data_IF_806454579665
#
_entry.id   IF_806454579665
#
_cell.length_a   1.000
_cell.length_b   1.000
_cell.length_c   1.000
_cell.angle_alpha   90.00
_cell.angle_beta   90.00
_cell.angle_gamma   90.00
#
_symmetry.space_group_name_H-M   'P 1'
#
loop_
_entity.id
_entity.type
_entity.pdbx_description
1 polymer ?
#
# COMPACT_ATOMS: atom_id res chain seq x y z
N UNK A 1 18.96 22.36 -21.42
CA UNK A 1 18.02 21.86 -22.61
C UNK A 1 17.45 20.88 -22.51
N UNK A 2 16.38 20.61 -21.75
CA UNK A 2 15.64 19.07 -21.30
C UNK A 2 14.42 18.64 -22.36
N UNK A 3 14.29 17.33 -22.45
CA UNK A 3 13.72 16.78 -23.62
C UNK A 3 12.48 16.12 -22.80
N UNK A 4 11.42 16.49 -23.08
CA UNK A 4 10.29 15.52 -22.77
C UNK A 4 9.89 14.77 -21.78
N UNK A 5 9.30 15.18 -20.54
CA UNK A 5 9.27 14.08 -19.43
C UNK A 5 7.73 14.01 -19.65
N UNK A 6 7.15 12.72 -20.32
CA UNK A 6 6.05 11.84 -19.96
C UNK A 6 7.09 10.53 -19.47
N UNK A 7 6.33 10.45 -18.53
CA UNK A 7 6.24 9.05 -17.51
C UNK A 7 7.88 8.80 -16.71
N UNK A 8 8.47 10.09 -16.36
CA UNK A 8 9.72 9.70 -15.72
C UNK A 8 9.41 9.81 -13.63
N UNK A 9 9.76 8.97 -13.16
CA UNK A 9 9.96 8.51 -12.07
C UNK A 9 11.32 9.88 -11.74
N UNK A 10 11.08 10.78 -10.92
CA UNK A 10 12.23 11.81 -10.37
C UNK A 10 12.30 11.42 -9.15
N UNK A 11 13.68 10.36 -8.97
CA UNK A 11 14.74 10.41 -7.80
C UNK A 11 15.23 11.92 -7.76
N UNK A 12 14.34 12.15 -6.49
CA UNK A 12 15.41 13.29 -6.15
C UNK A 12 15.83 13.49 -4.86
N UNK A 13 17.16 13.87 -4.49
CA UNK A 13 18.13 14.22 -3.09
C UNK A 13 17.81 15.45 -3.25
N UNK A 14 17.34 15.54 -1.83
CA UNK A 14 17.09 17.23 -1.96
C UNK A 14 18.00 17.82 -0.87
N UNK A 15 19.14 18.83 -1.01
CA UNK A 15 19.81 20.10 -0.77
C UNK A 15 18.77 21.03 0.22
N UNK A 16 18.98 21.16 0.86
CA UNK A 16 17.99 22.35 1.64
C UNK A 16 17.31 23.42 0.92
N UNK A 17 18.25 24.47 0.10
CA UNK A 17 17.82 25.32 -0.63
C UNK A 17 17.05 24.83 -2.10
N UNK A 18 17.42 23.74 -2.36
CA UNK A 18 17.05 23.07 -3.72
C UNK A 18 15.50 22.86 -3.52
N UNK A 19 14.95 22.55 -2.25
CA UNK A 19 13.46 21.69 -1.36
C UNK A 19 12.37 22.67 -2.29
N UNK A 20 12.58 23.91 -2.08
CA UNK A 20 11.30 24.93 -2.58
C UNK A 20 11.20 24.72 -3.94
N UNK A 21 12.51 25.06 -4.63
CA UNK A 21 12.36 24.86 -6.48
C UNK A 21 11.88 23.62 -6.80
N UNK A 22 12.36 22.71 -5.60
CA UNK A 22 11.68 20.96 -6.63
C UNK A 22 10.39 21.17 -6.24
N UNK A 23 9.48 21.37 -5.11
CA UNK A 23 8.31 21.30 -4.90
C UNK A 23 7.85 22.02 -6.02
N UNK A 24 8.08 23.29 -5.99
CA UNK A 24 7.37 24.08 -6.71
C UNK A 24 7.31 23.72 -8.35
N UNK A 25 8.18 23.50 -8.71
CA UNK A 25 8.53 22.60 -9.98
C UNK A 25 7.20 21.47 -10.19
N UNK A 26 7.47 20.20 -9.04
CA UNK A 26 6.56 18.82 -9.24
C UNK A 26 5.15 19.56 -9.11
N UNK A 27 4.90 20.62 -8.83
CA UNK A 27 3.63 20.73 -8.47
C UNK A 27 2.99 21.62 -9.85
N UNK A 28 4.02 22.57 -10.35
CA UNK A 28 3.65 22.96 -11.68
C UNK A 28 3.15 22.74 -12.99
N UNK A 29 4.34 21.43 -13.15
CA UNK A 29 4.38 20.05 -13.84
C UNK A 29 3.01 19.33 -13.04
N UNK A 30 2.64 19.59 -12.44
CA UNK A 30 1.50 18.60 -11.99
C UNK A 30 2.01 17.07 -12.01
N UNK A 31 3.08 17.20 -11.49
CA UNK A 31 3.78 15.46 -11.11
C UNK A 31 3.01 15.00 -9.72
N UNK A 32 2.06 14.24 -10.07
CA UNK A 32 0.86 13.48 -9.00
C UNK A 32 1.04 11.99 -8.61
N UNK A 33 2.30 11.89 -9.15
CA UNK A 33 3.33 9.98 -8.74
C UNK A 33 4.41 10.28 -8.59
N UNK A 34 4.93 10.31 -7.03
CA UNK A 34 6.35 10.23 -7.17
C UNK A 34 6.49 8.98 -6.98
N UNK A 35 8.15 8.44 -6.93
CA UNK A 35 8.81 7.56 -6.31
C UNK A 35 10.18 8.38 -5.76
N UNK A 36 10.49 7.77 -4.42
CA UNK A 36 11.52 8.20 -3.77
C UNK A 36 12.23 7.45 -3.14
N UNK A 37 13.44 7.52 -2.68
CA UNK A 37 14.45 6.79 -2.18
C UNK A 37 15.22 7.80 -1.33
N UNK A 38 14.91 7.73 -0.20
CA UNK A 38 15.37 8.91 0.96
C UNK A 38 16.74 8.35 1.10
N UNK A 39 17.70 8.96 1.55
CA UNK A 39 18.79 9.01 1.92
C UNK A 39 18.91 8.62 3.79
N UNK A 40 19.77 7.73 3.99
CA UNK A 40 19.54 6.81 4.85
C UNK A 40 19.55 7.41 6.16
N UNK A 41 19.87 9.07 6.10
CA UNK A 41 19.70 9.54 7.67
C UNK A 41 18.84 10.15 7.40
N UNK A 42 18.31 10.44 6.84
CA UNK A 42 16.53 10.93 6.84
C UNK A 42 15.28 10.34 7.86
N UNK A 43 14.99 11.30 8.49
CA UNK A 43 14.04 10.68 9.53
C UNK A 43 12.43 10.54 9.09
N UNK A 44 11.66 10.23 9.12
CA UNK A 44 10.18 9.93 9.19
C UNK A 44 9.71 11.54 8.84
N UNK A 45 10.27 12.39 9.75
CA UNK A 45 9.50 13.66 10.35
C UNK A 45 10.29 14.79 9.34
N UNK A 46 11.05 14.51 8.31
CA UNK A 46 12.28 15.10 7.30
C UNK A 46 11.54 15.11 5.84
N UNK A 47 11.00 13.40 5.81
CA UNK A 47 10.28 13.23 4.78
C UNK A 47 8.62 13.74 4.75
N UNK A 48 7.99 13.90 5.53
CA UNK A 48 6.80 14.66 5.90
C UNK A 48 7.03 15.82 5.91
N UNK A 49 8.02 16.08 6.20
CA UNK A 49 8.40 18.04 5.89
C UNK A 49 8.41 18.55 4.04
N UNK A 50 9.09 17.50 3.48
CA UNK A 50 9.31 17.38 2.15
C UNK A 50 7.70 17.49 1.24
N UNK A 51 7.29 16.56 1.87
CA UNK A 51 6.20 15.92 1.22
C UNK A 51 5.02 17.07 1.37
N UNK A 52 4.54 17.29 2.61
CA UNK A 52 3.89 18.42 2.90
C UNK A 52 3.02 19.37 1.95
N UNK A 53 3.90 19.31 1.13
CA UNK A 53 3.75 20.61 0.26
C UNK A 53 3.43 20.44 -1.38
N UNK A 54 3.89 18.93 -1.62
CA UNK A 54 3.38 18.30 -2.89
C UNK A 54 1.94 17.74 -3.33
N UNK A 55 1.56 18.40 -4.19
CA UNK A 55 0.14 17.16 -4.20
C UNK A 55 0.23 16.31 -5.51
N UNK A 56 0.24 15.38 -4.65
CA UNK A 56 0.44 13.53 -4.85
C UNK A 56 -0.72 13.35 -4.94
N UNK A 57 -1.31 12.10 -5.45
CA UNK A 57 -2.11 10.90 -5.76
C UNK A 57 -1.96 9.51 -5.35
N UNK A 58 -0.18 9.70 -6.02
CA UNK A 58 0.50 7.96 -5.35
C UNK A 58 2.01 8.34 -4.94
N UNK A 59 2.57 7.71 -3.91
CA UNK A 59 3.77 7.92 -3.41
C UNK A 59 4.21 6.03 -3.46
N UNK A 60 5.62 6.04 -3.62
CA UNK A 60 6.38 4.80 -3.51
C UNK A 60 7.71 5.02 -3.18
N UNK A 61 8.06 4.97 -1.74
CA UNK A 61 8.98 5.34 -0.75
C UNK A 61 9.92 4.21 -0.43
N UNK A 62 11.15 4.32 -1.05
CA UNK A 62 11.80 3.10 -0.52
C UNK A 62 12.61 3.69 0.75
N UNK A 63 12.71 3.02 1.71
CA UNK A 63 13.13 3.01 2.96
C UNK A 63 14.75 2.17 3.53
N UNK A 64 15.54 2.60 3.92
CA UNK A 64 16.99 1.89 4.73
C UNK A 64 16.71 2.21 5.87
N UNK A 65 17.07 1.20 6.38
CA UNK A 65 16.89 1.35 8.23
C UNK A 65 15.71 1.14 9.02
N UNK A 66 15.15 1.16 10.31
CA UNK A 66 14.49 0.55 11.10
C UNK A 66 13.37 2.31 11.34
N UNK A 67 12.31 2.34 10.76
CA UNK A 67 11.27 3.35 10.98
C UNK A 67 9.78 2.82 11.73
N UNK A 68 9.47 3.93 12.38
CA UNK A 68 8.59 3.65 12.79
C UNK A 68 7.55 4.45 11.67
N UNK A 69 6.38 4.03 11.49
CA UNK A 69 5.69 4.38 10.12
C UNK A 69 3.83 5.34 11.13
N UNK A 70 4.64 5.38 12.42
CA UNK A 70 3.18 5.89 13.19
C UNK A 70 2.56 7.42 12.95
N UNK A 71 4.10 8.23 12.03
CA UNK A 71 3.88 9.68 12.09
C UNK A 71 3.48 10.21 10.73
N UNK A 72 3.11 8.95 10.23
CA UNK A 72 3.21 9.45 8.43
C UNK A 72 1.74 9.31 8.16
N UNK A 73 0.79 9.89 9.16
CA UNK A 73 -0.44 10.19 9.00
C UNK A 73 -1.09 10.95 7.65
N UNK A 74 -0.69 12.05 7.22
CA UNK A 74 -0.68 12.88 6.45
C UNK A 74 -0.90 12.14 4.91
N UNK A 75 -0.10 11.03 4.54
CA UNK A 75 0.20 10.18 3.46
C UNK A 75 -1.28 9.20 3.39
N UNK A 76 -1.97 8.70 4.43
CA UNK A 76 -3.25 7.80 4.40
C UNK A 76 -4.31 8.20 3.75
N UNK A 77 -4.27 9.21 2.78
CA UNK A 77 -5.08 9.35 2.01
C UNK A 77 -5.22 9.26 0.93
N UNK A 78 -3.58 9.53 0.40
CA UNK A 78 -3.36 8.73 -1.17
C UNK A 78 -4.04 7.76 -1.70
N UNK A 79 -4.44 7.85 -3.08
CA UNK A 79 -5.00 7.28 -3.90
C UNK A 79 -4.20 5.85 -4.06
N UNK A 80 -2.65 6.27 -4.18
CA UNK A 80 -1.78 4.63 -3.89
C UNK A 80 -0.35 4.98 -2.73
N UNK A 81 -0.13 4.16 -1.85
CA UNK A 81 0.98 4.12 -1.11
C UNK A 81 1.30 3.27 -0.80
N UNK A 82 2.61 3.54 -1.13
CA UNK A 82 3.67 2.11 -1.15
C UNK A 82 4.97 2.46 -0.61
N UNK A 83 5.13 1.45 0.37
CA UNK A 83 6.53 1.54 1.39
C UNK A 83 7.40 0.33 0.77
N UNK A 84 8.14 0.36 0.59
CA UNK A 84 9.60 -0.65 0.29
C UNK A 84 10.71 -0.39 1.67
N UNK A 85 10.39 -1.40 1.95
CA UNK A 85 11.69 -1.67 2.99
C UNK A 85 13.24 -2.46 2.80
N UNK A 86 14.36 -1.77 2.78
CA UNK A 86 15.34 -3.22 2.52
C UNK A 86 15.29 -3.93 3.17
N UNK A 87 15.84 -5.70 2.80
CA UNK A 87 15.78 -6.59 2.88
C UNK A 87 16.24 -6.84 4.80
N UNK A 88 17.56 -5.57 5.27
CA UNK A 88 17.85 -5.22 5.93
C UNK A 88 16.82 -4.87 7.33
N UNK A 89 15.91 -4.21 7.20
CA UNK A 89 15.02 -2.81 7.69
C UNK A 89 13.62 -3.44 7.69
N UNK A 90 13.07 -2.82 8.52
CA UNK A 90 11.79 -3.26 9.19
C UNK A 90 11.06 -2.42 9.32
N UNK A 91 9.75 -1.55 8.76
CA UNK A 91 8.82 -0.70 9.01
C UNK A 91 8.00 -1.23 9.95
N UNK A 92 7.92 -0.62 11.63
CA UNK A 92 7.03 -0.92 11.85
C UNK A 92 5.74 -0.40 12.39
N UNK A 93 4.52 -1.18 12.03
CA UNK A 93 2.95 -0.39 11.28
C UNK A 93 2.19 -1.56 12.71
N UNK A 94 1.04 -0.79 13.43
CA UNK A 94 0.32 -1.17 14.14
C UNK A 94 -1.07 -1.35 13.49
N UNK A 95 -2.36 -1.98 13.68
CA UNK A 95 -3.58 -2.05 13.00
C UNK A 95 -3.91 -0.83 13.11
N UNK A 96 -4.03 -0.53 14.59
CA UNK A 96 -4.87 1.09 14.09
C UNK A 96 -3.97 1.82 13.14
N UNK A 97 -2.88 1.86 12.79
CA UNK A 97 -1.88 2.56 12.06
C UNK A 97 -2.99 2.18 10.86
N UNK A 98 -3.03 0.75 10.35
CA UNK A 98 -3.51 0.55 8.93
C UNK A 98 -4.97 0.68 8.94
N UNK A 99 -5.86 0.63 9.94
CA UNK A 99 -7.38 1.40 9.61
C UNK A 99 -7.35 2.60 9.80
N UNK A 100 -6.30 3.71 9.31
CA UNK A 100 -6.07 5.31 9.59
C UNK A 100 -6.09 5.18 7.40
N UNK A 101 -5.64 4.44 6.79
CA UNK A 101 -5.81 4.33 5.07
C UNK A 101 -7.14 4.52 4.99
N UNK A 102 -7.29 5.72 3.99
CA UNK A 102 -8.18 5.93 3.33
C UNK A 102 -8.17 6.00 1.64
N UNK A 103 -7.08 5.47 1.32
CA UNK A 103 -6.89 5.67 -0.07
C UNK A 103 -7.52 4.23 -0.50
N UNK A 104 -6.84 3.97 -2.11
CA UNK A 104 -7.53 2.66 -2.81
C UNK A 104 -6.26 1.54 -2.93
N UNK A 105 -4.85 2.05 -3.02
CA UNK A 105 -4.13 0.83 -3.34
C UNK A 105 -2.89 1.10 -1.63
N UNK A 106 -3.08 -0.10 -0.64
CA UNK A 106 -1.35 0.29 -0.07
C UNK A 106 -0.67 -0.96 -0.35
N UNK A 107 0.42 -0.74 -0.29
CA UNK A 107 1.34 -1.80 -0.37
C UNK A 107 2.71 -1.71 0.36
N UNK A 108 2.50 -2.56 1.29
CA UNK A 108 4.00 -3.08 2.61
C UNK A 108 4.66 -4.18 2.53
N UNK A 109 5.72 -3.45 1.56
CA UNK A 109 7.05 -4.48 1.70
C UNK A 109 8.09 -4.56 2.86
N UNK A 110 8.36 -5.58 3.31
CA UNK A 110 9.20 -5.73 4.62
C UNK A 110 8.34 -5.14 5.52
N UNK A 111 7.24 -4.95 5.74
CA UNK A 111 6.58 -4.18 7.30
C UNK A 111 6.41 -5.30 8.40
N UNK A 112 6.58 -5.04 9.73
CA UNK A 112 6.40 -5.86 10.85
C UNK A 112 5.01 -5.87 11.11
N UNK A 113 3.78 -6.45 10.19
CA UNK A 113 2.44 -6.31 10.79
C UNK A 113 1.92 -7.82 11.37
N UNK A 114 1.59 -7.74 12.35
CA UNK A 114 0.93 -9.09 12.51
C UNK A 114 -0.48 -9.59 12.04
N UNK A 115 -0.68 -10.86 12.11
CA UNK A 115 -1.67 -11.40 11.71
C UNK A 115 -3.45 -10.64 12.54
N UNK A 116 -2.72 -10.17 13.71
CA UNK A 116 -3.82 -9.17 14.49
C UNK A 116 -3.97 -8.05 14.22
N UNK A 117 -3.39 -7.62 13.75
CA UNK A 117 -2.91 -5.90 12.67
C UNK A 117 -3.91 -5.86 11.42
N UNK A 118 -3.83 -7.32 10.72
CA UNK A 118 -4.69 -7.58 9.56
C UNK A 118 -6.07 -8.11 9.85
N UNK A 119 -6.06 -8.70 11.07
CA UNK A 119 -7.58 -9.04 11.34
C UNK A 119 -8.46 -7.89 11.76
N UNK A 120 -7.86 -6.82 12.44
CA UNK A 120 -8.11 -5.14 12.70
C UNK A 120 -8.56 -4.56 11.84
N UNK A 121 -7.88 -4.31 10.67
CA UNK A 121 -7.49 -3.73 9.54
C UNK A 121 -9.23 -4.50 8.36
N UNK A 122 -9.17 -5.52 7.96
CA UNK A 122 -10.41 -6.12 7.27
C UNK A 122 -11.54 -5.79 8.22
N UNK A 123 -11.85 -5.99 9.40
CA UNK A 123 -12.59 -5.91 10.19
C UNK A 123 -13.35 -4.64 10.26
N UNK A 124 -12.38 -3.36 10.45
CA UNK A 124 -12.46 -2.06 9.87
C UNK A 124 -13.07 -1.82 8.93
N UNK A 125 -12.71 -2.73 7.36
CA UNK A 125 -12.97 -2.54 6.16
C UNK A 125 -14.93 -2.85 6.31
N UNK A 126 -14.93 -4.05 6.53
CA UNK A 126 -16.41 -5.05 6.94
C UNK A 126 -17.17 -3.83 7.57
N UNK A 127 -16.51 -3.00 8.31
CA UNK A 127 -17.64 -2.10 8.92
C UNK A 127 -17.77 -1.23 8.17
N UNK A 128 -18.06 -1.06 6.99
CA UNK A 128 -18.34 -0.20 5.95
C UNK A 128 -17.25 1.32 5.96
N UNK A 129 -16.09 1.00 6.43
CA UNK A 129 -15.23 2.25 6.55
C UNK A 129 -13.92 2.05 5.11
N UNK A 130 -13.39 3.14 4.43
CA UNK A 130 -12.57 2.83 3.37
C UNK A 130 -13.43 2.00 2.17
N UNK A 131 -14.90 2.58 1.76
CA UNK A 131 -15.13 1.95 0.46
C UNK A 131 -14.57 2.49 -1.17
N UNK A 132 -13.02 3.16 -1.00
CA UNK A 132 -12.62 3.55 -1.80
C UNK A 132 -11.66 2.25 -2.24
N UNK A 133 -11.15 1.77 -0.65
CA UNK A 133 -10.18 0.33 -1.29
C UNK A 133 -10.29 -0.79 -2.32
N UNK A 134 -9.20 -0.60 -2.90
CA UNK A 134 -9.01 -1.89 -3.81
C UNK A 134 -8.15 -2.57 -3.73
N UNK A 135 -6.66 -2.54 -2.97
CA UNK A 135 -5.83 -3.22 -2.62
C UNK A 135 -5.39 -3.37 -1.58
N UNK A 136 -5.11 -4.49 -0.32
CA UNK A 136 -3.91 -3.89 0.31
C UNK A 136 -3.00 -5.61 0.15
N UNK A 137 -1.64 -4.92 0.08
CA UNK A 137 -0.91 -6.33 -0.06
C UNK A 137 0.62 -6.08 0.87
N UNK A 138 0.35 -6.80 1.28
CA UNK A 138 1.94 -7.01 2.72
C UNK A 138 2.59 -7.91 2.04
N UNK A 139 3.48 -7.74 2.13
CA UNK A 139 5.05 -8.64 1.96
C UNK A 139 6.12 -8.82 3.19
N UNK A 140 6.54 -9.85 3.89
CA UNK A 140 7.08 -10.17 5.12
C UNK A 140 8.67 -10.31 4.90
N UNK A 141 9.44 -9.86 5.51
CA UNK A 141 10.45 -11.08 5.54
C UNK A 141 10.83 -11.92 7.32
N UNK A 142 10.18 -11.84 7.96
CA UNK A 142 10.49 -12.71 9.32
C UNK A 142 9.74 -12.92 9.71
N UNK A 143 8.84 -12.50 10.04
CA UNK A 143 7.13 -13.20 10.99
C UNK A 143 6.22 -13.92 9.64
N UNK A 144 5.86 -15.07 10.10
CA UNK A 144 5.01 -16.05 9.92
C UNK A 144 3.13 -15.67 9.72
N UNK A 145 2.72 -15.36 8.76
CA UNK A 145 1.17 -14.98 9.15
C UNK A 145 0.51 -16.41 9.23
N UNK A 146 -0.60 -16.41 10.32
CA UNK A 146 -1.30 -17.41 10.52
C UNK A 146 -2.36 -17.16 9.87
N UNK A 147 -2.74 -17.69 8.68
CA UNK A 147 -3.71 -17.93 7.97
C UNK A 147 -5.22 -18.75 8.57
N UNK A 148 -5.04 -19.16 9.48
CA UNK A 148 -6.27 -19.77 10.15
C UNK A 148 -6.66 -18.49 11.14
N UNK A 149 -5.69 -18.47 12.13
CA UNK A 149 -5.80 -16.61 12.86
C UNK A 149 -6.73 -16.25 12.20
N UNK A 150 -6.62 -15.36 11.27
CA UNK A 150 -6.38 -14.58 10.28
C UNK A 150 -8.52 -15.12 9.73
N UNK A 151 -8.45 -15.68 8.87
CA UNK A 151 -9.32 -16.54 8.32
C UNK A 151 -10.93 -17.07 9.48
N UNK A 152 -10.68 -17.38 10.33
CA UNK A 152 -11.64 -17.96 11.64
C UNK A 152 -12.26 -16.58 12.07
N UNK A 153 -11.60 -15.25 11.74
CA UNK A 153 -12.10 -14.57 12.10
C UNK A 153 -13.27 -13.62 11.64
N UNK A 154 -13.29 -14.52 10.59
CA UNK A 154 -14.28 -14.32 9.24
C UNK A 154 -15.36 -15.21 8.96
N UNK A 155 -16.63 -14.92 8.50
CA UNK A 155 -17.81 -15.76 7.80
C UNK A 155 -16.96 -15.94 6.47
N UNK A 156 -16.55 -16.71 5.89
CA UNK A 156 -15.84 -16.67 4.27
C UNK A 156 -16.52 -17.69 3.21
N UNK A 157 -16.50 -17.49 2.21
CA UNK A 157 -16.82 -18.40 1.18
C UNK A 157 -15.63 -19.48 0.52
N UNK A 158 -15.95 -20.08 -0.54
CA UNK A 158 -15.02 -20.49 -1.51
C UNK A 158 -14.60 -19.79 -2.39
N UNK A 159 -13.32 -19.15 -3.08
CA UNK A 159 -13.73 -18.68 -3.94
C UNK A 159 -14.08 -19.13 -5.70
N UNK A 160 -14.72 -18.15 -6.38
CA UNK A 160 -15.86 -18.91 -7.64
C UNK A 160 -15.26 -17.63 -9.00
N UNK A 161 -14.54 -18.34 -9.51
CA UNK A 161 -14.06 -17.84 -11.05
C UNK A 161 -15.23 -17.19 -11.70
N UNK A 162 -16.59 -17.43 -11.34
CA UNK A 162 -17.79 -16.77 -12.35
C UNK A 162 -18.17 -15.66 -11.63
N UNK A 163 -17.62 -14.57 -10.60
CA UNK A 163 -17.95 -14.11 -10.00
C UNK A 163 -17.16 -12.62 -10.16
N UNK A 164 -15.96 -13.12 -10.41
CA UNK A 164 -14.98 -12.00 -10.63
C UNK A 164 -13.46 -12.81 -11.41
N UNK A 165 -12.77 -11.72 -12.34
CA UNK A 165 -11.70 -12.30 -12.93
C UNK A 165 -10.60 -13.00 -11.98
N UNK A 166 -9.71 -14.27 -12.91
CA UNK A 166 -9.62 -15.14 -12.57
C UNK A 166 -8.20 -14.47 -12.15
N UNK A 167 -7.41 -13.54 -12.81
CA UNK A 167 -5.97 -12.97 -12.43
C UNK A 167 -6.53 -11.30 -11.71
N UNK A 168 -5.64 -11.87 -10.86
CA UNK A 168 -4.92 -10.53 -10.11
C UNK A 168 -4.14 -9.13 -11.03
N UNK A 169 -3.84 -8.49 -11.35
CA UNK A 169 -2.70 -8.20 -12.33
C UNK A 169 -2.89 -6.68 -11.28
N UNK A 170 -1.44 -6.20 -10.09
CA UNK A 170 -0.74 -5.41 -10.49
C UNK A 170 0.19 -4.60 -10.92
N UNK A 171 -0.75 -2.92 -11.55
CA UNK A 171 0.20 -2.28 -12.39
C UNK A 171 1.08 -1.68 -11.33
N UNK A 172 2.23 -1.46 -11.96
CA UNK A 172 3.41 -0.68 -11.32
C UNK A 172 3.26 0.16 -12.67
N UNK A 173 4.19 1.41 -12.53
CA UNK A 173 4.53 2.38 -13.72
C UNK A 173 5.41 1.83 -14.62
N UNK A 174 6.31 0.41 -14.29
CA UNK A 174 7.35 0.59 -15.54
C UNK A 174 7.27 -1.37 -15.65
N UNK A 175 5.84 -1.96 -14.80
CA UNK A 175 5.62 -3.42 -15.11
C UNK A 175 4.59 -3.70 -14.02
N UNK A 176 3.97 -4.74 -14.37
CA UNK A 176 3.20 -5.49 -13.91
C UNK A 176 3.58 -6.80 -13.63
N UNK A 177 3.00 -7.25 -12.06
CA UNK A 177 2.90 -8.61 -11.42
C UNK A 177 1.43 -9.07 -11.50
N UNK A 178 1.12 -10.37 -12.12
CA UNK A 178 0.25 -10.89 -11.91
C UNK A 178 -0.06 -12.13 -11.25
N UNK A 179 -0.96 -12.48 -10.82
CA UNK A 179 -1.03 -14.19 -10.37
C UNK A 179 -2.47 -14.57 -10.17
N UNK A 180 -2.33 -16.12 -10.68
CA UNK A 180 -4.09 -16.16 -10.54
C UNK A 180 -4.74 -16.53 -9.65
N UNK A 181 -6.08 -16.34 -8.88
CA UNK A 181 -6.69 -16.83 -8.02
C UNK A 181 -6.71 -18.50 -7.69
N UNK A 182 -7.15 -19.03 -6.81
CA UNK A 182 -7.30 -20.61 -6.77
C UNK A 182 -8.41 -21.10 -5.46
N UNK A 183 -8.62 -22.37 -5.28
CA UNK A 183 -9.60 -22.64 -4.45
C UNK A 183 -9.64 -22.60 -3.35
N UNK A 184 -8.02 -22.38 -2.41
CA UNK A 184 -7.74 -22.05 -1.40
C UNK A 184 -7.72 -20.67 -0.93
N UNK A 185 -7.71 -20.05 -1.92
CA UNK A 185 -8.24 -18.40 -1.96
C UNK A 185 -10.14 -18.23 -1.20
N UNK A 186 -10.14 -17.15 -0.31
CA UNK A 186 -11.34 -16.70 -0.16
C UNK A 186 -11.97 -15.51 -0.09
N UNK A 187 -13.48 -15.78 -0.05
CA UNK A 187 -14.32 -14.64 -0.38
C UNK A 187 -14.41 -13.65 1.13
N UNK A 188 -14.76 -13.14 1.63
CA UNK A 188 -15.87 -11.92 2.14
C UNK A 188 -16.52 -10.78 1.40
N UNK A 189 -17.79 -11.16 1.89
CA UNK A 189 -18.66 -10.20 1.40
C UNK A 189 -19.09 -9.30 2.19
N UNK A 190 -18.71 -7.88 2.31
CA UNK A 190 -19.84 -6.82 3.22
C UNK A 190 -20.98 -6.58 2.81
N UNK A 191 -21.49 -6.20 4.34
CA UNK A 191 -22.90 -6.29 4.60
C UNK A 191 -23.46 -5.44 3.19
N UNK A 192 -22.72 -4.12 2.46
CA UNK A 192 -23.04 -3.53 1.17
C UNK A 192 -23.04 -4.31 -0.12
N UNK A 193 -22.64 -5.64 0.21
CA UNK A 193 -22.35 -6.52 -1.19
C UNK A 193 -20.72 -6.16 -1.82
N UNK A 194 -20.14 -5.41 -1.14
CA UNK A 194 -18.58 -5.43 -1.19
C UNK A 194 -17.58 -6.67 -1.67
N UNK A 195 -17.49 -7.14 -2.67
CA UNK A 195 -16.65 -8.67 -2.40
C UNK A 195 -15.38 -8.44 -2.59
N UNK A 196 -14.64 -8.97 -1.69
CA UNK A 196 -13.07 -9.24 -1.47
C UNK A 196 -12.78 -10.78 -1.81
N UNK A 197 -11.71 -10.47 -2.31
CA UNK A 197 -10.65 -11.86 -1.52
C UNK A 197 -9.59 -12.03 -1.14
N UNK A 198 -9.41 -12.98 -0.21
CA UNK A 198 -8.40 -12.50 0.56
C UNK A 198 -7.61 -13.86 0.11
N UNK A 199 -6.20 -13.88 0.09
CA UNK A 199 -5.11 -15.06 -0.06
C UNK A 199 -4.25 -14.79 1.01
N UNK A 200 -3.51 -15.64 1.82
CA UNK A 200 -2.84 -15.52 2.86
C UNK A 200 -1.82 -17.07 2.78
N UNK A 201 -0.65 -16.62 2.34
CA UNK A 201 0.64 -17.20 2.50
C UNK A 201 1.53 -17.01 3.73
N UNK A 202 2.21 -17.69 3.89
CA UNK A 202 3.06 -17.67 5.26
C UNK A 202 3.62 -15.95 5.44
N UNK A 203 4.42 -15.19 4.34
CA UNK A 203 4.77 -14.68 4.07
C UNK A 203 3.85 -12.65 3.52
N UNK A 204 2.84 -13.63 3.11
CA UNK A 204 2.20 -12.73 2.12
C UNK A 204 0.77 -12.11 2.44
N UNK A 205 0.48 -11.22 1.97
CA UNK A 205 -1.34 -11.28 2.55
C UNK A 205 -1.31 -10.41 0.72
N UNK A 206 -3.04 -10.76 0.44
CA UNK A 206 -3.23 -10.00 -0.79
C UNK A 206 -4.68 -10.02 -0.15
N UNK A 207 -5.40 -8.42 0.38
CA UNK A 207 -6.94 -8.60 0.29
C UNK A 207 -7.04 -7.66 -1.30
N UNK A 208 -8.18 -7.95 -1.90
CA UNK A 208 -8.50 -7.04 -3.31
C UNK A 208 -9.82 -7.23 -3.18
N UNK A 209 -10.37 -6.32 -3.59
CA UNK A 209 -12.09 -5.97 -3.71
C UNK A 209 -12.54 -5.52 -4.92
N UNK A 210 -12.89 -6.50 -5.56
CA UNK A 210 -13.87 -6.14 -6.55
C UNK A 210 -14.90 -5.41 -6.31
N UNK A 211 -14.54 -3.74 -7.21
CA UNK A 211 -15.35 -3.39 -7.17
C UNK A 211 -16.81 -3.36 -8.57
N UNK A 212 -16.42 -3.91 -9.48
CA UNK A 212 -16.65 -4.96 -10.51
C UNK A 212 -16.99 -6.00 -10.20
N UNK A 213 -17.94 -6.35 -9.94
CA UNK A 213 -18.51 -8.01 -10.37
C UNK A 213 -19.01 -8.00 -11.41
N UNK A 214 -19.14 -9.53 -12.01
CA UNK A 214 -18.84 -9.57 -13.62
C UNK A 214 -20.62 -9.64 -13.93
#
# INVERSE_FOLDING_TARGET
MFRSFHSLGCNVEPMESTKKHVIEFLNNHKIRYLTWKPSSSMTVEDISLVLENLKLDSLEIYYEGKQNLSEIRKWWNLDRLEFNFSKKSVGCMSGIQLTEFSGKVLYLDHCDIRSDDIVKFIRHWMNKHNSRLETLVVDRNHRRLDRNEILRAFETKEWDRNERPLDYVRKLPQTSYAFSWNHKDRDLVREDGMLATIRVKPRQLYFVIWHKVF
#
